data_IF_301063918614
#
_entry.id   IF_301063918614
#
_cell.length_a   1.000
_cell.length_b   1.000
_cell.length_c   1.000
_cell.angle_alpha   90.00
_cell.angle_beta   90.00
_cell.angle_gamma   90.00
#
_symmetry.space_group_name_H-M   'P 1'
#
loop_
_entity.id
_entity.type
_entity.pdbx_description
1 polymer ?
#
# COMPACT_ATOMS: atom_id res chain seq x y z
N UNK A 1 29.59 -14.81 -23.72
CA UNK A 1 28.32 -14.28 -24.11
C UNK A 1 29.17 -12.58 -24.81
N UNK A 2 28.68 -12.65 -26.14
CA UNK A 2 28.58 -10.93 -26.52
C UNK A 2 28.13 -9.88 -25.56
N UNK A 3 29.56 -8.56 -25.47
CA UNK A 3 28.83 -7.37 -25.07
C UNK A 3 28.38 -7.09 -26.45
N UNK A 4 26.85 -5.44 -25.49
CA UNK A 4 26.23 -5.05 -26.56
C UNK A 4 26.81 -3.84 -25.76
N UNK A 5 26.22 -2.80 -26.17
CA UNK A 5 26.19 -1.49 -25.72
C UNK A 5 24.61 -1.30 -24.91
N UNK A 6 23.75 -1.89 -25.45
CA UNK A 6 22.60 -1.96 -24.29
C UNK A 6 22.92 -3.19 -22.98
N UNK A 7 23.95 -3.55 -22.76
CA UNK A 7 23.96 -4.14 -21.91
C UNK A 7 25.01 -3.45 -20.87
N UNK A 8 26.31 -2.91 -21.38
CA UNK A 8 26.97 -2.12 -21.24
C UNK A 8 26.40 -1.01 -20.40
N UNK A 9 25.00 -0.49 -20.75
CA UNK A 9 24.46 0.35 -20.03
C UNK A 9 24.10 0.20 -18.83
N UNK A 10 23.38 -0.91 -19.07
CA UNK A 10 22.54 -1.65 -17.78
C UNK A 10 23.63 -2.11 -16.46
N UNK A 11 25.05 -2.41 -17.01
CA UNK A 11 25.96 -2.68 -15.92
C UNK A 11 26.41 -1.06 -15.20
N UNK A 12 26.44 -0.05 -16.05
CA UNK A 12 26.95 0.93 -15.70
C UNK A 12 26.50 1.68 -14.31
N UNK A 13 24.77 1.68 -14.98
CA UNK A 13 23.94 1.59 -14.13
C UNK A 13 23.89 1.17 -12.66
N UNK A 14 24.10 -0.14 -12.40
CA UNK A 14 24.58 -1.07 -11.17
C UNK A 14 26.12 -0.66 -10.83
N UNK A 15 26.92 -0.30 -11.49
CA UNK A 15 28.13 0.05 -10.89
C UNK A 15 27.67 1.90 -10.33
N UNK A 16 27.68 2.41 -11.36
CA UNK A 16 27.08 4.01 -10.69
C UNK A 16 26.64 3.74 -9.46
N UNK A 17 25.54 2.76 -9.12
CA UNK A 17 24.33 2.92 -8.00
C UNK A 17 24.89 1.64 -7.25
N UNK A 18 26.09 0.87 -6.95
CA UNK A 18 26.42 -0.23 -6.42
C UNK A 18 25.94 -0.53 -5.17
N UNK A 19 25.38 -0.09 -4.74
CA UNK A 19 24.78 0.01 -3.29
C UNK A 19 23.09 -0.10 -3.08
N UNK A 20 22.59 0.62 -4.49
CA UNK A 20 21.27 0.45 -4.71
C UNK A 20 20.89 -0.86 -5.47
N UNK A 21 19.49 -1.48 -5.16
CA UNK A 21 18.56 -2.13 -5.78
C UNK A 21 17.15 -1.41 -6.48
N UNK A 22 17.48 -2.06 -7.50
CA UNK A 22 16.25 -1.67 -8.29
C UNK A 22 14.91 -2.78 -8.25
N UNK A 23 13.87 -2.19 -9.11
CA UNK A 23 12.98 -3.17 -9.77
C UNK A 23 13.21 -3.05 -10.88
N UNK A 24 13.31 -3.84 -12.07
CA UNK A 24 13.12 -4.42 -12.88
C UNK A 24 12.94 -2.92 -14.21
N UNK A 25 11.89 -2.29 -13.45
CA UNK A 25 11.32 -1.10 -14.68
C UNK A 25 12.17 -0.13 -14.38
N UNK A 26 12.35 0.55 -13.14
CA UNK A 26 13.63 2.35 -12.67
C UNK A 26 15.07 1.18 -13.29
N UNK A 27 15.49 0.16 -13.75
CA UNK A 27 16.72 -0.42 -13.99
C UNK A 27 16.72 -0.16 -15.24
N UNK A 28 15.80 -0.74 -16.29
CA UNK A 28 15.05 -0.73 -17.61
C UNK A 28 14.96 0.92 -17.77
N UNK A 29 14.14 1.48 -17.07
CA UNK A 29 14.36 3.00 -17.30
C UNK A 29 15.70 4.33 -17.50
N UNK A 30 16.67 3.42 -16.20
CA UNK A 30 17.62 4.74 -16.35
C UNK A 30 18.57 4.10 -17.10
N UNK A 31 18.42 2.77 -17.24
CA UNK A 31 19.75 2.74 -18.47
C UNK A 31 18.99 2.66 -19.87
N UNK A 32 18.12 3.27 -20.16
CA UNK A 32 17.55 3.45 -21.80
C UNK A 32 17.19 2.32 -22.59
N UNK A 33 16.43 1.24 -21.47
CA UNK A 33 16.77 0.11 -22.25
C UNK A 33 15.68 -0.19 -22.10
N UNK A 34 14.82 -2.04 -23.10
CA UNK A 34 14.49 -2.75 -22.68
C UNK A 34 14.01 -3.48 -21.68
N UNK A 35 13.10 -4.18 -20.80
CA UNK A 35 13.59 -4.91 -20.06
C UNK A 35 13.61 -6.42 -20.26
N UNK A 36 13.72 -7.07 -21.62
CA UNK A 36 14.17 -8.10 -22.16
C UNK A 36 15.93 -8.12 -22.10
N UNK A 37 16.31 -6.87 -22.41
CA UNK A 37 18.02 -6.96 -21.77
C UNK A 37 18.52 -7.12 -20.74
N UNK A 38 17.57 -6.22 -19.53
CA UNK A 38 17.81 -6.97 -18.18
C UNK A 38 17.78 -8.19 -17.78
N UNK A 39 16.63 -8.89 -18.11
CA UNK A 39 16.41 -10.39 -17.83
C UNK A 39 17.30 -11.06 -19.18
N UNK A 40 17.91 -10.74 -20.08
CA UNK A 40 19.07 -11.49 -20.50
C UNK A 40 20.34 -11.69 -19.39
N UNK A 41 20.75 -10.54 -19.08
CA UNK A 41 21.47 -10.07 -18.07
C UNK A 41 21.20 -10.98 -17.03
N UNK A 42 20.08 -11.23 -16.49
CA UNK A 42 20.03 -11.80 -15.33
C UNK A 42 20.30 -13.53 -15.32
N UNK A 43 19.69 -14.12 -16.76
CA UNK A 43 20.43 -15.35 -17.22
C UNK A 43 21.57 -15.62 -17.39
N UNK A 44 22.06 -14.37 -17.74
CA UNK A 44 23.55 -14.70 -17.95
C UNK A 44 24.53 -14.77 -16.56
N UNK A 45 23.86 -14.68 -15.75
CA UNK A 45 24.38 -14.57 -14.35
C UNK A 45 25.20 -12.93 -13.88
N UNK A 46 24.58 -11.92 -14.84
CA UNK A 46 26.14 -10.52 -15.04
C UNK A 46 24.78 -9.88 -14.39
N UNK A 47 23.34 -10.37 -13.63
CA UNK A 47 22.71 -9.32 -13.04
C UNK A 47 21.99 -10.27 -11.79
N UNK A 48 21.97 -9.79 -10.73
CA UNK A 48 21.34 -11.04 -9.72
C UNK A 48 19.67 -10.39 -9.48
N UNK A 49 18.49 -11.37 -9.44
CA UNK A 49 17.54 -10.71 -9.32
C UNK A 49 17.43 -11.45 -7.96
N UNK A 50 16.88 -10.38 -7.04
CA UNK A 50 16.66 -10.44 -5.53
C UNK A 50 15.31 -10.65 -5.23
N UNK A 51 14.77 -11.53 -4.29
CA UNK A 51 13.28 -11.28 -3.86
C UNK A 51 13.04 -10.61 -2.71
N UNK A 52 12.37 -9.49 -2.73
CA UNK A 52 12.25 -8.56 -1.31
C UNK A 52 11.06 -9.04 -1.10
N UNK A 53 10.55 -8.96 0.35
CA UNK A 53 9.44 -8.80 1.08
C UNK A 53 8.08 -7.94 0.18
N UNK A 54 7.09 -8.50 -0.62
CA UNK A 54 6.09 -8.26 -0.51
C UNK A 54 5.79 -7.95 0.67
N UNK A 55 4.65 -6.85 1.28
CA UNK A 55 3.88 -6.72 2.11
C UNK A 55 2.23 -7.72 1.96
N UNK A 56 1.57 -8.39 2.71
CA UNK A 56 1.03 -9.15 2.52
C UNK A 56 -0.39 -8.25 2.53
N UNK A 57 -1.06 -8.82 1.46
CA UNK A 57 -2.43 -8.24 1.70
C UNK A 57 -3.12 -8.42 3.43
N UNK A 58 -3.79 -6.95 3.51
CA UNK A 58 -4.56 -6.22 5.19
C UNK A 58 -5.40 -7.41 5.52
N UNK A 59 -5.30 -8.21 7.06
CA UNK A 59 -6.72 -8.81 7.23
C UNK A 59 -7.97 -8.48 6.61
N UNK A 60 -8.90 -9.27 6.99
CA UNK A 60 -9.99 -8.60 6.29
C UNK A 60 -10.81 -8.03 7.74
N UNK A 61 -11.66 -6.96 7.40
CA UNK A 61 -12.37 -6.51 8.82
C UNK A 61 -13.20 -7.27 9.33
N UNK A 62 -13.14 -7.29 10.56
CA UNK A 62 -14.09 -8.06 11.48
C UNK A 62 -14.55 -7.01 11.98
N UNK A 63 -15.87 -6.93 11.80
CA UNK A 63 -17.00 -6.39 12.62
C UNK A 63 -17.39 -7.01 13.94
N UNK A 64 -17.38 -7.94 13.99
CA UNK A 64 -17.50 -8.86 15.62
C UNK A 64 -16.69 -9.00 16.84
N UNK A 65 -15.30 -8.39 16.10
CA UNK A 65 -14.33 -8.35 17.48
C UNK A 65 -14.44 -7.17 18.42
N UNK A 66 -14.16 -7.37 19.59
CA UNK A 66 -14.83 -6.39 20.55
C UNK A 66 -14.23 -4.98 20.21
N UNK A 67 -14.92 -4.50 20.63
CA UNK A 67 -14.37 -2.97 20.15
C UNK A 67 -14.30 -2.09 21.97
N UNK A 68 -14.02 -0.97 21.86
CA UNK A 68 -14.23 -0.47 23.27
C UNK A 68 -15.04 0.45 23.74
N UNK A 69 -15.53 0.63 24.93
CA UNK A 69 -17.04 1.52 25.52
C UNK A 69 -16.66 2.78 24.62
N UNK A 70 -17.52 3.43 24.26
CA UNK A 70 -18.36 4.75 23.67
C UNK A 70 -18.15 5.71 24.81
N UNK A 71 -18.08 6.17 24.81
CA UNK A 71 -18.12 7.81 25.53
C UNK A 71 -19.65 8.28 25.23
N UNK A 72 -20.64 9.03 26.19
CA UNK A 72 -21.84 10.02 25.28
C UNK A 72 -21.89 10.43 23.82
N UNK A 73 -20.37 11.42 23.65
CA UNK A 73 -20.48 12.03 22.74
C UNK A 73 -20.12 11.12 21.57
N UNK A 74 -19.38 10.11 22.00
CA UNK A 74 -19.12 9.02 20.44
C UNK A 74 -19.91 8.35 20.42
N UNK A 75 -20.96 7.63 21.22
CA UNK A 75 -21.82 7.07 20.69
C UNK A 75 -23.12 8.20 19.91
N UNK A 76 -23.20 9.14 20.73
CA UNK A 76 -23.76 10.11 20.00
C UNK A 76 -23.57 10.39 18.29
N UNK A 77 -22.12 10.41 18.30
CA UNK A 77 -21.71 10.89 16.91
C UNK A 77 -21.93 9.60 16.04
N UNK A 78 -21.75 8.23 16.30
CA UNK A 78 -22.01 6.74 15.60
C UNK A 78 -23.06 7.07 15.37
N UNK A 79 -24.46 7.05 16.13
CA UNK A 79 -25.69 7.56 16.21
C UNK A 79 -26.11 7.91 14.67
N UNK A 80 -25.60 9.49 14.60
CA UNK A 80 -26.11 10.51 13.86
C UNK A 80 -24.72 9.77 12.37
N UNK A 81 -23.76 9.44 12.08
CA UNK A 81 -23.53 8.67 10.93
C UNK A 81 -24.24 7.48 10.55
N UNK A 82 -24.63 6.64 11.37
CA UNK A 82 -25.56 5.57 11.10
C UNK A 82 -27.25 6.18 10.41
N UNK A 83 -27.72 7.14 10.74
CA UNK A 83 -28.82 7.55 10.49
C UNK A 83 -28.87 8.36 9.24
N UNK A 84 -27.81 8.15 8.95
CA UNK A 84 -26.91 9.59 7.36
C UNK A 84 -26.35 8.21 6.62
N UNK A 85 -26.39 6.95 7.05
CA UNK A 85 -25.50 6.11 6.13
C UNK A 85 -26.69 5.50 4.81
N UNK A 86 -27.47 6.11 4.32
CA UNK A 86 -28.36 6.15 2.90
C UNK A 86 -27.46 6.95 1.91
N UNK A 87 -27.24 6.84 1.17
CA UNK A 87 -26.62 7.30 -0.13
C UNK A 87 -25.24 8.41 0.08
N UNK A 88 -24.93 9.37 -0.76
CA UNK A 88 -23.99 9.71 -0.64
C UNK A 88 -24.04 11.54 0.42
N UNK A 89 -23.41 11.21 1.59
CA UNK A 89 -23.32 12.30 2.77
C UNK A 89 -21.95 12.87 3.15
N UNK A 90 -21.49 14.05 3.19
CA UNK A 90 -20.06 14.15 3.63
C UNK A 90 -20.68 15.07 4.64
N UNK A 91 -19.44 14.15 6.04
CA UNK A 91 -20.04 14.59 7.88
C UNK A 91 -18.73 14.77 8.08
N UNK A 92 -18.47 16.10 9.27
CA UNK A 92 -17.33 16.77 9.76
C UNK A 92 -17.36 16.14 11.40
N UNK A 93 -16.23 14.97 11.48
CA UNK A 93 -16.02 14.53 12.60
C UNK A 93 -15.07 15.59 13.52
N UNK A 94 -15.42 16.66 14.02
CA UNK A 94 -14.57 17.37 14.68
C UNK A 94 -14.57 17.08 16.25
N UNK A 95 -13.00 17.00 16.30
CA UNK A 95 -12.88 16.40 17.35
C UNK A 95 -11.07 16.55 18.05
N UNK A 96 -10.22 17.19 19.32
CA UNK A 96 -9.02 17.41 19.55
C UNK A 96 -8.62 15.95 19.26
N UNK A 97 -6.92 15.89 18.88
CA UNK A 97 -6.12 14.62 19.30
C UNK A 97 -6.74 14.08 20.95
N UNK A 98 -6.52 12.73 20.64
CA UNK A 98 -6.93 11.32 21.81
C UNK A 98 -8.42 12.40 22.10
N UNK A 99 -9.20 12.61 21.52
CA UNK A 99 -10.65 12.52 21.85
C UNK A 99 -11.55 11.24 21.29
N UNK A 100 -10.86 10.26 20.40
CA UNK A 100 -11.22 8.69 20.38
C UNK A 100 -12.11 8.46 18.90
N UNK A 101 -11.45 9.92 18.37
CA UNK A 101 -12.26 9.78 16.65
C UNK A 101 -12.48 8.44 16.03
N UNK A 102 -11.16 7.68 16.15
CA UNK A 102 -10.78 6.41 15.84
C UNK A 102 -12.17 5.34 16.18
N UNK A 103 -12.00 5.25 17.27
CA UNK A 103 -13.59 3.94 18.19
C UNK A 103 -14.91 4.76 17.16
N UNK A 104 -15.14 6.31 16.95
CA UNK A 104 -16.56 6.42 16.38
C UNK A 104 -16.10 6.11 14.85
N UNK A 105 -15.06 6.34 14.08
CA UNK A 105 -14.92 5.70 12.75
C UNK A 105 -14.97 4.38 12.47
N UNK A 106 -14.76 3.39 13.69
CA UNK A 106 -14.09 2.03 13.48
C UNK A 106 -15.79 1.37 13.39
N UNK A 107 -16.51 2.00 14.48
CA UNK A 107 -18.31 1.92 14.35
C UNK A 107 -19.05 2.16 13.35
N UNK A 108 -18.93 3.07 12.65
CA UNK A 108 -19.66 3.68 11.94
C UNK A 108 -18.98 2.97 10.39
N UNK A 109 -17.84 2.08 9.91
CA UNK A 109 -17.52 1.44 9.51
C UNK A 109 -17.96 -0.78 9.81
N UNK A 110 -17.65 -0.49 10.70
CA UNK A 110 -18.46 -2.17 11.44
C UNK A 110 -19.82 -1.68 11.07
N UNK A 111 -20.49 -0.78 11.31
CA UNK A 111 -22.22 -0.56 10.91
C UNK A 111 -22.49 -1.17 9.19
N UNK A 112 -21.35 -0.28 8.43
CA UNK A 112 -21.56 -0.56 7.07
C UNK A 112 -21.34 -2.25 6.73
N UNK A 113 -20.42 -2.37 7.38
CA UNK A 113 -19.63 -4.04 7.04
C UNK A 113 -21.23 -5.35 7.10
N UNK A 114 -22.04 -4.69 8.48
CA UNK A 114 -22.62 -5.76 9.11
C UNK A 114 -23.84 -5.76 8.18
N UNK A 115 -24.43 -4.26 7.56
CA UNK A 115 -25.01 -4.15 6.50
C UNK A 115 -24.87 -4.68 4.98
N UNK A 116 -23.60 -5.35 4.78
CA UNK A 116 -23.06 -6.09 3.82
C UNK A 116 -22.24 -4.88 2.40
N UNK A 117 -21.87 -3.63 3.05
CA UNK A 117 -21.62 -2.74 2.26
C UNK A 117 -20.00 -3.05 2.21
#
# INVERSE_FOLDING_TARGET
ARMTDARQKVLAVLEEFAELSFTLKELSDAAGVTSSVVKGLVKLGAVEELATPQDMPFAHLNPSLPGKSLSEDQAAAVAQLQANSAGYRTTLLKGVTGSGKTEVYLEAVASCLNEGR
#
